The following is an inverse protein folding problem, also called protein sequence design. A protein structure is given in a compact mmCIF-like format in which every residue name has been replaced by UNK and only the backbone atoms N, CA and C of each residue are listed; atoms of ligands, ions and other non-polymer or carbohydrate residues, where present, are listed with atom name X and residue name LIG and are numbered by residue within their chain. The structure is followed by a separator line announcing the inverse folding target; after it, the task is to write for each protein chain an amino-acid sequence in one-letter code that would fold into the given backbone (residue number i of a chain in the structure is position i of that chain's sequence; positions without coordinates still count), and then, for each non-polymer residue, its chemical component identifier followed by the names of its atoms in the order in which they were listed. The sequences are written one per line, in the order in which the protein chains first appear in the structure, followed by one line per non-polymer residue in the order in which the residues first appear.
data_IF_732485855684
#
_entry.id   IF_732485855684
#
_cell.length_a   1.000
_cell.length_b   1.000
_cell.length_c   1.000
_cell.angle_alpha   90.00
_cell.angle_beta   90.00
_cell.angle_gamma   90.00
#
_symmetry.space_group_name_H-M   'P 1'
#
loop_
_entity.id
_entity.type
_entity.pdbx_description
1 polymer ?
#
# COMPACT_ATOMS: atom_id res chain seq x y z
N UNK A 1 -3.88 12.86 -9.00
CA UNK A 1 -4.78 13.02 -8.35
C UNK A 1 -4.94 13.97 -7.74
N UNK A 2 -3.91 14.47 -7.08
CA UNK A 2 -4.05 15.97 -5.94
C UNK A 2 -4.28 17.12 -7.30
N UNK A 3 -3.84 17.25 -8.22
CA UNK A 3 -3.70 18.47 -9.35
C UNK A 3 -5.52 18.69 -9.37
N UNK A 4 -6.30 17.03 -9.59
CA UNK A 4 -7.47 17.28 -9.95
C UNK A 4 -7.91 17.82 -8.60
N UNK A 5 -7.62 17.36 -7.52
CA UNK A 5 -8.29 17.90 -6.17
C UNK A 5 -8.16 19.77 -5.89
N UNK A 6 -7.09 19.55 -6.72
CA UNK A 6 -6.24 21.46 -6.40
C UNK A 6 -6.91 22.34 -7.61
N UNK A 7 -7.90 22.24 -8.78
CA UNK A 7 -8.20 21.90 -9.25
C UNK A 7 -9.89 22.25 -8.82
N UNK A 8 -10.52 21.57 -8.57
CA UNK A 8 -11.50 21.58 -7.62
C UNK A 8 -11.93 22.56 -6.65
N UNK A 9 -11.11 22.36 -6.02
CA UNK A 9 -10.65 23.45 -4.40
C UNK A 9 -10.23 25.06 -5.39
N UNK A 10 -9.51 25.13 -6.14
CA UNK A 10 -9.60 26.07 -6.70
C UNK A 10 -10.40 27.09 -7.27
N UNK A 11 -11.30 26.30 -8.03
CA UNK A 11 -12.93 26.97 -8.59
C UNK A 11 -13.55 26.96 -7.29
N UNK A 12 -13.77 26.32 -6.50
CA UNK A 12 -14.72 26.64 -5.06
C UNK A 12 -14.33 27.80 -4.21
N UNK A 13 -13.36 27.71 -4.46
CA UNK A 13 -12.37 29.15 -3.25
C UNK A 13 -12.68 30.40 -4.22
N UNK A 14 -12.43 30.30 -5.70
CA UNK A 14 -12.95 31.47 -6.24
C UNK A 14 -14.37 31.97 -6.34
N UNK A 15 -15.26 31.00 -5.92
CA UNK A 15 -16.99 31.12 -5.56
C UNK A 15 -16.97 31.54 -4.14
N UNK A 16 -16.47 30.93 -3.36
CA UNK A 16 -17.20 30.86 -2.13
C UNK A 16 -16.26 31.34 -0.66
N UNK A 17 -14.79 32.18 -1.25
CA UNK A 17 -13.88 32.37 -0.56
C UNK A 17 -13.58 31.68 0.78
N UNK A 18 -13.03 32.02 1.73
CA UNK A 18 -12.47 31.16 3.27
C UNK A 18 -13.76 30.22 3.70
N UNK A 19 -14.81 30.97 3.75
CA UNK A 19 -15.82 29.74 4.09
C UNK A 19 -15.79 28.40 3.52
N UNK A 20 -15.56 28.66 2.13
CA UNK A 20 -15.60 27.18 1.49
C UNK A 20 -14.46 26.28 1.62
N UNK A 21 -13.26 26.61 2.05
CA UNK A 21 -11.82 26.30 2.55
C UNK A 21 -12.21 25.44 4.51
N UNK A 22 -13.05 26.17 4.78
CA UNK A 22 -13.35 26.40 6.67
C UNK A 22 -14.32 24.94 6.03
N UNK A 23 -15.37 24.49 5.13
CA UNK A 23 -16.38 23.72 4.94
C UNK A 23 -15.74 22.43 4.16
N UNK A 24 -14.61 22.75 3.75
CA UNK A 24 -14.01 21.29 2.83
C UNK A 24 -13.01 20.67 3.71
N UNK A 25 -12.67 21.62 4.62
CA UNK A 25 -11.38 20.97 6.23
C UNK A 25 -12.42 20.15 6.84
N UNK A 26 -13.32 20.83 7.33
CA UNK A 26 -14.69 20.14 7.86
C UNK A 26 -15.10 18.68 7.45
N UNK A 27 -15.27 18.72 6.06
CA UNK A 27 -15.45 17.66 5.30
C UNK A 27 -14.49 16.42 4.61
N UNK A 28 -13.54 17.09 4.40
CA UNK A 28 -12.34 15.75 3.96
C UNK A 28 -11.74 15.07 4.97
N UNK A 29 -11.84 15.47 5.88
CA UNK A 29 -10.95 14.85 7.46
C UNK A 29 -9.88 15.27 7.15
N UNK A 30 -8.94 13.81 7.94
CA UNK A 30 -7.14 14.62 8.35
C UNK A 30 -6.32 14.17 7.09
N UNK A 31 -7.40 13.59 5.46
CA UNK A 31 -6.68 12.63 4.31
C UNK A 31 -5.75 13.92 3.75
N UNK A 32 -6.06 14.77 3.60
CA UNK A 32 -4.86 15.92 3.33
C UNK A 32 -4.95 17.11 3.42
N UNK A 33 -3.89 17.84 3.36
CA UNK A 33 -3.59 19.14 3.94
C UNK A 33 -3.53 20.07 3.11
N UNK A 34 -4.63 20.80 3.21
CA UNK A 34 -4.54 22.18 2.49
C UNK A 34 -4.37 23.56 3.21
N UNK A 35 -3.29 23.88 2.50
CA UNK A 35 -2.83 25.30 2.78
C UNK A 35 -3.04 26.61 1.80
N UNK A 36 -3.37 27.70 2.29
CA UNK A 36 -3.28 28.93 1.10
C UNK A 36 -2.37 30.02 1.98
N UNK A 37 -1.69 30.28 0.40
CA UNK A 37 -0.52 31.05 0.74
C UNK A 37 -0.89 32.40 0.14
N UNK A 38 -0.44 33.61 0.66
CA UNK A 38 0.28 34.92 0.04
C UNK A 38 0.89 34.78 -1.14
N UNK A 39 1.09 35.99 -1.58
CA UNK A 39 2.46 35.80 -2.59
C UNK A 39 3.99 36.08 -1.82
N UNK A 40 3.91 36.88 -0.52
CA UNK A 40 4.96 36.96 -0.01
C UNK A 40 5.00 35.36 0.66
N UNK A 41 4.48 34.34 0.33
CA UNK A 41 4.89 33.00 1.33
C UNK A 41 4.19 32.99 2.62
N UNK A 42 3.40 33.88 2.94
CA UNK A 42 3.09 34.00 4.12
C UNK A 42 1.51 33.12 4.63
N UNK A 43 1.38 31.86 5.45
CA UNK A 43 0.55 31.03 5.47
C UNK A 43 -1.02 31.67 6.19
N UNK A 44 -2.03 32.22 5.14
CA UNK A 44 -3.39 32.88 5.16
C UNK A 44 -4.47 31.71 6.07
N UNK A 45 -4.34 30.43 5.13
CA UNK A 45 -5.29 28.95 6.13
C UNK A 45 -4.04 27.76 6.29
N UNK A 46 -4.32 27.20 6.85
CA UNK A 46 -3.80 25.48 6.78
C UNK A 46 -5.22 25.06 7.82
N UNK A 47 -5.76 23.48 6.88
CA UNK A 47 -6.71 22.28 7.61
C UNK A 47 -5.99 21.64 8.79
N UNK A 48 -4.64 22.08 9.21
CA UNK A 48 -3.96 21.07 10.31
C UNK A 48 -3.40 21.41 11.35
N UNK A 49 -2.88 23.26 10.87
CA UNK A 49 -2.30 23.57 11.93
C UNK A 49 -2.92 25.18 11.88
N UNK A 50 -2.20 25.64 12.94
CA UNK A 50 -2.55 26.98 13.19
C UNK A 50 -1.52 27.93 12.16
N UNK A 51 -2.31 28.72 10.97
CA UNK A 51 -1.66 29.81 10.15
C UNK A 51 -0.61 30.61 10.93
N UNK A 52 -0.67 31.12 11.86
CA UNK A 52 0.37 31.72 12.32
C UNK A 52 1.16 31.49 13.00
N UNK A 53 1.25 29.91 13.44
CA UNK A 53 2.71 29.57 13.69
C UNK A 53 3.05 28.73 13.01
N UNK A 54 3.09 28.85 11.43
CA UNK A 54 3.41 28.34 10.28
C UNK A 54 5.05 28.95 9.53
N UNK A 55 6.12 28.93 9.45
CA UNK A 55 6.83 29.54 8.72
C UNK A 55 6.92 29.86 7.32
N UNK A 56 7.68 30.87 7.11
CA UNK A 56 7.39 31.56 5.36
C UNK A 56 7.07 30.56 3.88
N UNK A 57 6.88 30.13 3.43
CA UNK A 57 6.26 28.94 2.71
C UNK A 57 7.45 29.64 1.23
N UNK A 58 7.11 30.98 1.18
CA UNK A 58 7.94 31.32 -0.34
C UNK A 58 9.24 30.21 -0.98
N UNK A 59 9.91 29.67 0.12
CA UNK A 59 11.16 28.94 -0.36
C UNK A 59 10.72 27.63 -0.75
N UNK A 60 9.86 26.95 -0.72
CA UNK A 60 9.14 25.69 -0.72
C UNK A 60 9.39 25.43 -2.43
N UNK A 61 10.10 24.35 -2.59
CA UNK A 61 10.07 24.23 -3.85
C UNK A 61 8.77 24.31 -5.14
N UNK A 62 7.39 23.06 -4.52
CA UNK A 62 6.41 23.41 -5.07
C UNK A 62 5.73 24.71 -5.37
N UNK A 63 6.49 26.07 -4.45
CA UNK A 63 5.42 26.77 -4.22
C UNK A 63 6.66 27.87 -5.05
N UNK A 64 7.58 27.76 -5.33
CA UNK A 64 8.65 28.21 -6.38
C UNK A 64 8.10 27.96 -7.41
N UNK A 65 7.68 26.87 -8.08
CA UNK A 65 7.30 26.25 -9.28
C UNK A 65 6.30 27.01 -9.54
N UNK A 66 5.46 26.74 -8.40
CA UNK A 66 3.58 27.35 -8.91
C UNK A 66 3.83 28.92 -8.97
N UNK A 67 4.41 29.86 -8.73
CA UNK A 67 4.67 31.25 -9.02
C UNK A 67 5.48 31.36 -10.07
N UNK A 68 6.63 30.43 -10.58
CA UNK A 68 6.99 30.66 -11.90
C UNK A 68 6.09 30.41 -13.20
N UNK A 69 5.79 28.81 -13.16
CA UNK A 69 4.89 28.41 -14.05
C UNK A 69 3.23 27.78 -14.07
N UNK A 70 3.26 28.42 -13.05
CA UNK A 70 1.45 28.44 -12.81
C UNK A 70 0.96 27.07 -11.36
N UNK A 71 2.03 25.85 -11.92
CA UNK A 71 2.23 25.08 -10.80
C UNK A 71 2.73 24.24 -10.57
N UNK A 72 3.14 23.55 -9.22
CA UNK A 72 4.74 23.00 -8.77
C UNK A 72 4.38 21.80 -8.18
N UNK A 73 5.04 21.20 -8.09
CA UNK A 73 5.05 19.69 -7.41
C UNK A 73 6.26 19.09 -6.56
N UNK A 74 6.37 19.01 -5.34
CA UNK A 74 7.37 18.24 -4.45
C UNK A 74 7.56 16.76 -4.21
N UNK A 75 8.38 15.99 -3.89
CA UNK A 75 7.86 15.05 -2.95
C UNK A 75 9.07 15.25 -1.98
N UNK A 76 8.81 14.66 -0.18
CA UNK A 76 9.51 14.39 0.47
C UNK A 76 9.05 13.35 1.42
N UNK A 77 10.27 12.28 0.99
CA UNK A 77 10.39 11.37 2.47
C UNK A 77 11.18 11.72 3.47
N UNK A 78 10.32 11.08 4.47
CA UNK A 78 10.82 11.30 6.19
C UNK A 78 11.14 10.04 6.73
N UNK A 79 12.76 10.15 6.89
CA UNK A 79 13.09 8.81 7.40
C UNK A 79 12.53 8.51 8.74
N UNK A 80 12.03 9.53 9.49
CA UNK A 80 11.94 9.36 11.00
C UNK A 80 10.38 8.76 11.16
N UNK A 81 10.04 9.08 10.35
CA UNK A 81 8.25 8.56 10.13
C UNK A 81 7.56 7.25 9.37
N UNK A 82 8.86 7.48 8.35
CA UNK A 82 8.95 5.88 7.30
C UNK A 82 7.75 6.34 6.34
N UNK A 83 7.10 7.91 6.29
CA UNK A 83 6.53 8.21 5.74
C UNK A 83 7.06 9.28 4.37
N UNK A 84 6.18 8.99 2.66
CA UNK A 84 6.01 10.30 1.77
C UNK A 84 5.34 10.90 1.88
N UNK A 85 5.68 12.39 1.73
CA UNK A 85 4.64 13.39 1.55
C UNK A 85 4.07 14.41 0.32
N UNK A 86 3.79 13.72 -0.56
CA UNK A 86 3.49 14.49 -1.98
C UNK A 86 3.02 15.99 -2.05
N UNK A 87 3.41 17.14 -2.19
CA UNK A 87 2.75 18.43 -2.54
C UNK A 87 2.40 18.86 -3.91
N UNK A 88 1.73 19.33 -4.25
CA UNK A 88 0.91 19.72 -5.71
C UNK A 88 0.50 22.10 -5.10
N UNK A 89 1.08 22.42 -5.74
CA UNK A 89 0.61 24.01 -5.23
C UNK A 89 0.21 24.17 -6.41
N UNK A 90 -0.47 25.20 -6.68
CA UNK A 90 -1.40 25.63 -7.84
C UNK A 90 -1.36 27.43 -7.36
N UNK A 91 -0.45 28.50 -8.42
CA UNK A 91 -1.20 29.68 -8.24
C UNK A 91 -2.53 30.20 -8.50
N UNK A 92 -3.54 30.91 -7.73
CA UNK A 92 -4.62 31.67 -8.00
C UNK A 92 -4.38 32.77 -8.81
N UNK A 93 -6.09 33.09 -9.52
CA UNK A 93 -5.93 34.46 -10.20
C UNK A 93 -5.43 35.64 -9.61
N UNK A 94 -6.07 35.84 -8.39
CA UNK A 94 -5.49 36.40 -7.03
C UNK A 94 -4.04 36.62 -7.20
N UNK A 95 -2.94 35.99 -7.30
CA UNK A 95 -2.08 35.93 -7.39
C UNK A 95 -1.30 35.06 -6.00
N UNK A 96 -2.11 34.25 -4.87
CA UNK A 96 -2.43 33.42 -4.06
C UNK A 96 -2.03 32.04 -4.45
N UNK A 97 -1.27 31.23 -3.43
CA UNK A 97 -0.82 29.68 -3.62
C UNK A 97 -2.01 29.12 -2.67
N UNK A 98 -2.17 27.99 -3.65
CA UNK A 98 -3.27 26.63 -3.00
C UNK A 98 -2.43 25.83 -3.04
N UNK A 99 -2.01 24.90 -1.97
CA UNK A 99 -1.13 24.36 -1.92
C UNK A 99 -1.74 22.71 -0.94
N UNK A 100 -1.07 21.82 -1.88
CA UNK A 100 -2.41 20.46 -1.10
C UNK A 100 -1.06 19.90 -0.54
N UNK A 101 -1.46 18.57 0.17
CA UNK A 101 -0.05 17.74 0.97
C UNK A 101 -0.71 16.38 1.13
N UNK A 102 -0.66 15.31 0.50
CA UNK A 102 -0.80 14.05 1.10
C UNK A 102 -0.15 12.92 1.49
N UNK A 103 -0.31 12.90 2.81
CA UNK A 103 0.87 11.20 3.16
C UNK A 103 0.48 10.20 3.21
N UNK A 104 1.29 9.27 2.48
CA UNK A 104 0.79 8.27 1.83
C UNK A 104 2.47 7.27 2.89
N UNK A 105 1.66 6.19 3.76
CA UNK A 105 2.37 5.38 4.52
C UNK A 105 3.33 4.41 3.96
N UNK A 106 4.72 4.05 4.04
CA UNK A 106 5.34 2.95 3.47
C UNK A 106 4.80 1.75 3.06
N UNK A 107 4.86 1.46 2.02
CA UNK A 107 3.92 -0.10 1.20
C UNK A 107 4.87 -0.71 1.84
N UNK A 108 6.53 -0.61 2.25
CA UNK A 108 6.87 -1.87 2.99
C UNK A 108 6.49 -1.67 3.91
N UNK A 109 6.11 -1.33 5.51
CA UNK A 109 6.11 -1.53 6.01
C UNK A 109 4.33 -2.55 6.20
N UNK A 110 3.60 -2.43 5.17
CA UNK A 110 2.54 -3.38 5.28
C UNK A 110 2.78 -4.53 4.32
N UNK A 111 3.28 -4.62 3.40
CA UNK A 111 4.43 -5.72 2.92
C UNK A 111 4.70 -6.85 4.13
N UNK A 112 5.54 -5.98 4.96
CA UNK A 112 6.70 -6.65 5.95
C UNK A 112 5.67 -7.50 6.69
N UNK A 113 4.14 -6.67 7.44
CA UNK A 113 3.38 -6.92 8.38
C UNK A 113 2.54 -8.45 7.54
N UNK A 114 2.55 -8.47 6.23
CA UNK A 114 1.97 -10.22 5.53
C UNK A 114 3.05 -10.79 5.59
N UNK A 115 4.26 -10.95 5.60
CA UNK A 115 5.21 -12.00 5.43
C UNK A 115 5.18 -13.19 6.24
N UNK A 116 4.65 -12.52 7.46
CA UNK A 116 4.71 -13.90 8.96
C UNK A 116 3.83 -14.59 8.55
N UNK A 117 2.67 -14.25 8.10
CA UNK A 117 1.44 -15.19 7.49
C UNK A 117 1.32 -15.60 6.76
N UNK A 118 2.28 -15.16 5.22
CA UNK A 118 2.32 -15.79 4.35
C UNK A 118 3.21 -17.05 4.64
N UNK A 119 4.27 -16.70 5.55
CA UNK A 119 5.61 -17.55 6.07
C UNK A 119 4.38 -18.84 6.73
N UNK A 120 3.70 -18.42 7.42
CA UNK A 120 2.85 -19.69 8.69
C UNK A 120 1.60 -20.35 7.47
N UNK A 121 1.29 -20.05 6.52
CA UNK A 121 0.89 -20.84 5.36
C UNK A 121 1.08 -22.15 4.79
N UNK A 122 2.61 -21.35 4.38
CA UNK A 122 3.12 -22.26 3.84
C UNK A 122 3.89 -23.25 4.71
N UNK A 123 4.25 -23.25 6.10
CA UNK A 123 4.65 -24.14 6.53
C UNK A 123 3.48 -25.42 7.34
N UNK A 124 2.27 -24.34 6.87
CA UNK A 124 1.21 -25.47 7.22
C UNK A 124 0.96 -26.27 6.44
N UNK A 125 1.05 -25.87 4.78
CA UNK A 125 0.61 -26.75 3.45
C UNK A 125 1.65 -27.57 3.27
N UNK A 126 3.12 -27.41 3.42
CA UNK A 126 4.53 -28.15 3.43
C UNK A 126 4.02 -29.36 4.43
N UNK A 127 3.55 -28.76 6.13
CA UNK A 127 3.37 -30.03 7.05
C UNK A 127 2.35 -31.30 6.57
N UNK A 128 1.00 -30.75 6.48
CA UNK A 128 0.03 -31.49 6.07
C UNK A 128 0.43 -32.45 4.15
N UNK A 129 1.28 -31.71 3.53
CA UNK A 129 1.74 -32.41 2.37
C UNK A 129 2.50 -33.54 2.78
N UNK A 130 3.23 -33.09 3.79
CA UNK A 130 4.35 -34.18 4.26
C UNK A 130 3.61 -35.40 5.25
N UNK A 131 2.52 -35.40 5.44
CA UNK A 131 1.64 -36.34 6.10
C UNK A 131 0.98 -36.75 5.11
N UNK A 132 0.69 -36.62 4.27
CA UNK A 132 0.09 -37.24 3.03
C UNK A 132 0.67 -37.64 2.29
N UNK A 133 1.95 -37.23 1.95
CA UNK A 133 2.93 -38.17 1.53
C UNK A 133 3.63 -39.62 2.49
N UNK A 134 3.77 -39.46 3.58
CA UNK A 134 3.82 -40.42 4.35
C UNK A 134 2.93 -41.22 4.36
N UNK A 135 1.82 -40.90 4.34
CA UNK A 135 0.67 -41.97 4.32
C UNK A 135 0.57 -42.43 2.98
N UNK A 136 0.94 -42.17 1.76
CA UNK A 136 0.80 -42.42 0.74
C UNK A 136 1.97 -43.82 0.69
N UNK A 137 3.33 -43.19 1.30
CA UNK A 137 4.25 -44.14 1.02
C UNK A 137 4.35 -45.23 1.86
N UNK A 138 3.50 -45.34 2.98
CA UNK A 138 3.57 -46.69 3.76
C UNK A 138 1.95 -47.48 3.47
N UNK A 139 1.18 -46.45 2.88
CA UNK A 139 -0.30 -47.72 2.66
C UNK A 139 0.13 -47.99 1.21
N UNK A 140 0.69 -47.57 0.41
CA UNK A 140 0.88 -48.21 -1.07
C UNK A 140 1.97 -48.50 -1.56
N UNK A 141 3.27 -48.30 -1.05
CA UNK A 141 4.42 -48.47 -1.80
C UNK A 141 5.03 -49.50 -0.55
N UNK A 142 4.79 -49.23 0.56
CA UNK A 142 5.52 -50.21 1.56
C UNK A 142 4.77 -52.05 1.38
N UNK A 143 3.88 -52.02 0.84
CA UNK A 143 3.09 -53.49 0.50
C UNK A 143 3.63 -53.91 -0.46
N UNK A 144 4.01 -53.59 -1.70
CA UNK A 144 4.88 -53.72 -2.77
C UNK A 144 6.28 -54.44 -2.58
N UNK A 145 6.80 -53.64 -1.82
CA UNK A 145 8.25 -54.23 -1.27
C UNK A 145 8.32 -55.35 -0.73
N UNK A 146 7.29 -56.14 -0.08
CA UNK A 146 7.12 -57.34 0.39
C UNK A 146 6.40 -58.14 -0.41
N UNK A 147 6.37 -58.04 -1.61
CA UNK A 147 5.99 -59.07 -2.74
C UNK A 147 7.53 -60.27 -3.02
N UNK A 148 7.40 -61.30 -2.42
CA UNK A 148 8.54 -62.55 -2.68
C UNK A 148 8.45 -62.72 -4.30
N UNK A 149 9.34 -62.53 -4.97
CA UNK A 149 9.19 -62.69 -6.17
C UNK A 149 9.82 -64.35 -6.26
N UNK A 150 10.13 -64.62 -5.22
CA UNK A 150 10.91 -66.20 -5.65
C UNK A 150 10.04 -66.80 -4.98
N UNK A 151 9.26 -66.59 -4.51
CA UNK A 151 7.69 -67.54 -3.87
C UNK A 151 6.66 -66.69 -4.44
N UNK A 152 6.17 -66.87 -5.28
CA UNK A 152 5.48 -65.60 -5.99
C UNK A 152 3.91 -66.74 -5.73
N UNK A 153 3.62 -67.76 -4.85
CA UNK A 153 2.47 -68.44 -4.78
C UNK A 153 2.27 -67.92 -3.30
N UNK A 154 3.01 -67.75 -2.23
CA UNK A 154 2.22 -67.42 -1.18
C UNK A 154 2.02 -65.60 -0.44
N UNK A 155 2.36 -64.63 -1.34
CA UNK A 155 1.90 -63.86 -1.30
C UNK A 155 0.25 -63.35 -1.37
N UNK A 156 0.19 -63.10 -0.21
CA UNK A 156 -1.26 -63.04 0.56
C UNK A 156 -1.44 -61.15 0.03
N UNK A 157 -1.08 -60.87 -0.33
CA UNK A 157 -1.07 -59.06 -0.12
C UNK A 157 -2.01 -58.56 -1.13
N UNK A 158 -2.01 -59.10 -2.57
CA UNK A 158 -3.47 -58.55 -3.09
C UNK A 158 -3.84 -60.00 -4.39
N UNK A 159 -5.06 -60.09 -3.92
CA UNK A 159 -5.89 -60.87 -4.97
C UNK A 159 -5.76 -60.58 -6.00
N UNK A 160 -5.65 -59.31 -6.89
CA UNK A 160 -5.74 -58.69 -7.83
C UNK A 160 -4.71 -58.84 -8.82
N UNK A 161 -3.33 -59.08 -7.91
CA UNK A 161 -2.33 -59.59 -9.11
C UNK A 161 -1.90 -61.39 -9.22
N UNK A 162 -2.74 -62.16 -8.47
CA UNK A 162 -2.79 -63.43 -8.72
C UNK A 162 -2.52 -63.74 -10.08
N UNK A 163 -2.87 -63.17 -10.80
CA UNK A 163 -3.14 -63.48 -12.34
C UNK A 163 -2.10 -63.53 -12.92
N UNK A 164 -0.77 -62.39 -12.38
CA UNK A 164 -0.01 -61.88 -13.42
C UNK A 164 1.19 -62.39 -12.63
N UNK A 165 1.13 -63.38 -11.52
CA UNK A 165 2.08 -63.65 -10.57
C UNK A 165 2.14 -65.57 -11.32
N UNK A 166 1.44 -66.30 -12.01
CA UNK A 166 1.15 -67.43 -12.25
C UNK A 166 1.59 -67.85 -13.81
N UNK A 167 1.75 -66.82 -14.09
CA UNK A 167 2.34 -67.19 -15.58
C UNK A 167 4.25 -67.22 -15.53
#
# INVERSE_FOLDING_TARGET
ELAQEARYISMGLESGGNDFLNKIAAENGSNVRITLIDKDGIVLFDNQAEAKTLENHAMRQEVMEAVAVGAGEAERFSDTLDKTTYYYAVRLEDGKILRLARTIDSIYKSVLQMLPIMGGIVIVVAFLASIVARRVTFNLIKPLDQVNLDEPLDNETYDELAPFLTR
#
